data_IF_373210967606
#
_entry.id   IF_373210967606
#
_cell.length_a   1.000
_cell.length_b   1.000
_cell.length_c   1.000
_cell.angle_alpha   90.00
_cell.angle_beta   90.00
_cell.angle_gamma   90.00
#
_symmetry.space_group_name_H-M   'P 1'
#
loop_
_entity.id
_entity.type
_entity.pdbx_description
1 polymer ?
#
# COMPACT_ATOMS: atom_id res chain seq x y z
N UNK A 1 10.35 9.80 1.44
CA UNK A 1 9.01 9.83 2.01
C UNK A 1 8.14 8.95 1.28
N UNK A 2 7.96 7.65 1.79
CA UNK A 2 6.84 6.71 1.02
C UNK A 2 5.57 6.89 2.30
N UNK A 3 4.66 6.69 1.19
CA UNK A 3 3.16 6.81 1.69
C UNK A 3 2.69 4.95 1.80
N UNK A 4 2.13 4.66 3.18
CA UNK A 4 1.72 3.59 2.80
C UNK A 4 0.33 3.77 2.78
N UNK A 5 -0.92 2.54 1.80
CA UNK A 5 -2.09 2.39 2.14
C UNK A 5 -2.41 1.57 2.42
N UNK A 6 -3.43 1.17 3.50
CA UNK A 6 -4.03 0.87 3.83
C UNK A 6 -5.08 0.04 3.21
N UNK A 7 -5.45 -0.90 3.07
CA UNK A 7 -7.31 -1.66 2.27
C UNK A 7 -6.81 -0.90 0.70
N UNK A 8 -5.94 -0.41 0.01
CA UNK A 8 -5.28 -0.09 -0.96
C UNK A 8 -6.37 -1.10 -2.46
N UNK A 9 -7.01 -1.97 -2.30
CA UNK A 9 -7.60 -3.11 -3.19
C UNK A 9 -8.97 -2.75 -2.85
N UNK A 10 -9.56 -1.77 -1.99
CA UNK A 10 -10.93 -1.50 -1.66
C UNK A 10 -11.41 -0.25 -2.51
N UNK A 11 -12.48 0.15 -2.70
CA UNK A 11 -13.37 1.29 -2.92
C UNK A 11 -12.36 2.32 -3.42
N UNK A 12 -12.24 3.08 -1.85
CA UNK A 12 -11.70 4.34 -1.70
C UNK A 12 -10.16 4.06 -1.94
N UNK A 13 -9.36 3.23 -1.28
CA UNK A 13 -7.76 2.73 -1.27
C UNK A 13 -7.28 2.85 -2.55
N UNK A 14 -8.19 2.03 -3.61
CA UNK A 14 -7.42 2.09 -4.87
C UNK A 14 -7.54 3.90 -5.72
N UNK A 15 -8.49 4.46 -5.42
CA UNK A 15 -8.37 5.92 -5.86
C UNK A 15 -7.27 6.87 -5.55
N UNK A 16 -7.35 6.22 -3.91
CA UNK A 16 -5.80 6.93 -2.99
C UNK A 16 -4.69 6.73 -3.85
N UNK A 17 -4.24 5.80 -4.16
CA UNK A 17 -2.93 4.88 -4.69
C UNK A 17 -2.70 5.89 -6.14
N UNK A 18 -3.49 5.44 -6.58
CA UNK A 18 -3.99 5.83 -8.26
C UNK A 18 -3.37 7.51 -8.46
N UNK A 19 -4.30 8.27 -7.33
CA UNK A 19 -3.55 9.80 -7.16
C UNK A 19 -2.86 10.17 -6.29
N UNK A 20 -1.81 9.25 -5.89
CA UNK A 20 -0.64 9.36 -5.24
C UNK A 20 0.54 9.42 -6.05
N UNK A 21 0.48 7.77 -7.16
CA UNK A 21 0.95 7.40 -8.12
C UNK A 21 1.09 9.06 -9.20
N UNK A 22 -0.06 9.53 -9.48
CA UNK A 22 -0.31 10.35 -10.58
C UNK A 22 0.57 11.87 -10.38
N UNK A 23 0.49 11.75 -8.70
CA UNK A 23 1.53 12.77 -7.92
C UNK A 23 2.73 12.41 -7.83
N UNK A 24 3.31 11.40 -8.56
CA UNK A 24 5.08 11.11 -8.33
C UNK A 24 4.93 10.51 -7.03
N UNK A 25 4.30 10.26 -5.67
CA UNK A 25 4.70 9.97 -4.80
C UNK A 25 5.20 8.46 -4.58
N UNK A 26 5.91 8.11 -3.76
CA UNK A 26 6.37 6.39 -3.34
C UNK A 26 5.69 6.13 -2.78
N UNK A 27 4.51 5.07 -3.09
CA UNK A 27 3.61 4.50 -3.06
C UNK A 27 3.42 3.03 -2.38
N UNK A 28 3.42 2.44 -0.82
CA UNK A 28 3.08 1.10 -0.65
C UNK A 28 2.19 0.72 -0.35
N UNK A 29 1.32 -0.21 -0.87
CA UNK A 29 0.30 -0.95 -0.55
C UNK A 29 -0.02 -2.42 0.16
N UNK A 30 0.03 -2.04 1.29
CA UNK A 30 -0.80 -3.21 2.28
C UNK A 30 -2.30 -4.33 1.63
N UNK A 31 -1.58 -5.25 1.54
CA UNK A 31 -2.69 -6.11 0.83
C UNK A 31 -2.71 -7.46 1.24
N UNK A 32 -3.84 -8.09 1.53
CA UNK A 32 -3.95 -9.35 2.16
C UNK A 32 -3.72 -10.00 1.05
N UNK A 33 -4.17 -10.38 -0.03
CA UNK A 33 -3.81 -11.39 -1.13
C UNK A 33 -3.11 -10.45 -2.25
N UNK A 34 -1.78 -10.63 -2.56
CA UNK A 34 -0.98 -9.70 -3.82
C UNK A 34 -1.73 -10.20 -5.15
N UNK A 35 -2.15 -11.36 -5.23
CA UNK A 35 -2.69 -11.60 -6.65
C UNK A 35 -4.12 -11.17 -7.14
N UNK A 36 -4.85 -10.41 -6.01
CA UNK A 36 -5.98 -9.76 -6.27
C UNK A 36 -5.51 -7.97 -6.52
N UNK A 37 -4.51 -7.94 -6.17
CA UNK A 37 -3.70 -6.29 -6.27
C UNK A 37 -3.78 -6.01 -7.83
N UNK A 38 -4.32 -5.40 -8.05
CA UNK A 38 -3.74 -4.68 -9.88
C UNK A 38 -3.62 -3.05 -9.97
N UNK A 39 -2.61 -2.98 -9.29
CA UNK A 39 -1.60 -1.19 -9.27
C UNK A 39 -0.72 -1.30 -10.22
N UNK A 40 -0.13 0.18 -10.81
CA UNK A 40 0.63 0.52 -11.70
C UNK A 40 1.72 -0.30 -11.26
N UNK A 41 2.64 -0.64 -11.90
CA UNK A 41 4.51 -0.93 -11.65
C UNK A 41 5.20 -0.04 -10.58
N UNK A 42 4.52 1.18 -10.62
CA UNK A 42 5.13 2.12 -9.79
C UNK A 42 4.72 1.54 -7.96
N UNK A 43 3.87 0.95 -8.06
CA UNK A 43 3.25 1.08 -6.18
C UNK A 43 4.29 -0.09 -6.01
N UNK A 44 4.62 -0.13 -4.64
CA UNK A 44 5.11 -0.91 -3.83
C UNK A 44 4.14 -2.08 -3.10
N UNK A 45 4.16 -3.32 -3.23
CA UNK A 45 3.00 -4.28 -3.24
C UNK A 45 3.61 -5.03 -1.88
N UNK A 46 3.00 -4.71 -0.43
CA UNK A 46 3.29 -6.08 0.34
C UNK A 46 2.26 -6.49 1.42
N UNK A 47 2.47 -7.65 1.09
CA UNK A 47 1.57 -8.99 1.83
C UNK A 47 1.38 -8.20 3.09
N UNK A 48 0.42 -8.14 3.82
CA UNK A 48 -0.08 -8.51 5.41
C UNK A 48 -1.67 -7.90 5.81
N UNK A 49 -1.56 -8.41 7.22
CA UNK A 49 -3.30 -8.27 7.93
C UNK A 49 -2.78 -7.46 8.58
N UNK A 50 -3.90 -6.27 8.87
CA UNK A 50 -4.31 -5.48 9.97
C UNK A 50 -3.85 -5.84 11.58
N UNK A 51 -4.35 -7.19 11.44
CA UNK A 51 -4.48 -8.37 12.82
C UNK A 51 -3.11 -8.55 13.21
N UNK A 52 -1.87 -8.68 11.97
CA UNK A 52 -0.83 -9.36 12.08
C UNK A 52 0.08 -8.43 12.26
N UNK A 53 0.72 -8.29 13.78
CA UNK A 53 1.41 -7.20 14.00
C UNK A 53 2.93 -7.19 13.78
N UNK A 54 3.21 -8.50 12.99
CA UNK A 54 4.63 -8.63 12.59
C UNK A 54 4.15 -8.33 11.06
N UNK A 55 3.30 -8.74 10.34
CA UNK A 55 2.76 -8.37 9.14
C UNK A 55 3.02 -6.71 9.09
N UNK A 56 2.64 -5.96 9.93
CA UNK A 56 2.33 -4.28 9.87
C UNK A 56 3.88 -3.94 10.08
N UNK A 57 4.71 -4.34 11.45
CA UNK A 57 6.08 -4.03 11.24
C UNK A 57 7.18 -3.63 10.02
N UNK A 58 7.06 -5.58 9.27
CA UNK A 58 7.47 -5.46 7.73
C UNK A 58 6.63 -4.13 7.00
N UNK A 59 5.65 -3.69 6.94
CA UNK A 59 4.82 -3.03 6.11
C UNK A 59 5.47 -1.36 6.23
N UNK A 60 5.14 -1.21 7.38
CA UNK A 60 5.72 0.31 8.03
C UNK A 60 7.56 0.72 8.30
N UNK A 61 7.83 -0.34 7.83
CA UNK A 61 9.74 -0.34 7.58
C UNK A 61 9.71 0.40 6.17
N UNK A 62 10.51 2.06 6.97
CA UNK A 62 10.81 3.09 6.14
C UNK A 62 9.73 3.87 6.01
N UNK A 63 8.34 3.90 6.32
CA UNK A 63 7.07 4.54 5.64
C UNK A 63 7.01 5.78 6.78
N UNK A 64 6.40 7.12 6.15
CA UNK A 64 6.89 8.48 6.61
C UNK A 64 5.51 8.73 6.82
N UNK A 65 4.41 7.87 6.37
CA UNK A 65 2.87 8.79 6.28
C UNK A 65 1.70 7.60 5.88
N UNK A 66 0.46 7.02 6.48
CA UNK A 66 -0.13 6.27 6.67
C UNK A 66 -1.47 6.59 6.34
#
# INVERSE_FOLDING_TARGET
MTILVTGATGNVGRNVVEQLVKRGANVRALVRNPSKANFPARVDVVQGDLLDVDSLRKAFSGVSTL
#
